data_IF_416474155833
#
_entry.id   IF_416474155833
#
_cell.length_a   1.000
_cell.length_b   1.000
_cell.length_c   1.000
_cell.angle_alpha   90.00
_cell.angle_beta   90.00
_cell.angle_gamma   90.00
#
_symmetry.space_group_name_H-M   'P 1'
#
loop_
_entity.id
_entity.type
_entity.pdbx_description
1 polymer ?
#
# COMPACT_ATOMS: atom_id res chain seq x y z
N UNK A 1 12.46 -6.46 -7.02
CA UNK A 1 12.15 -4.85 -7.51
C UNK A 1 13.49 -4.45 -6.45
N UNK A 2 14.45 -3.78 -7.13
CA UNK A 2 16.44 -3.22 -6.72
C UNK A 2 15.84 -1.88 -6.65
N UNK A 3 15.54 -1.48 -4.93
CA UNK A 3 15.75 -0.23 -4.50
C UNK A 3 16.31 -0.03 -3.49
N UNK A 4 17.37 0.84 -3.40
CA UNK A 4 17.86 1.65 -2.31
C UNK A 4 17.15 2.17 -1.36
N UNK A 5 16.52 1.31 -0.23
CA UNK A 5 15.58 2.29 0.68
C UNK A 5 15.81 1.71 1.82
N UNK A 6 15.84 2.31 3.12
CA UNK A 6 16.12 2.10 4.61
C UNK A 6 16.80 0.65 5.16
N UNK A 7 18.31 0.55 4.44
CA UNK A 7 19.58 -0.40 4.41
C UNK A 7 18.84 -1.94 3.78
N UNK A 8 18.18 -1.73 2.81
CA UNK A 8 17.65 -2.93 1.89
C UNK A 8 17.75 -2.65 0.78
N UNK A 9 18.14 -3.37 -0.28
CA UNK A 9 18.16 -3.12 -1.90
C UNK A 9 17.18 -3.78 -2.49
N UNK A 10 17.08 -5.14 -2.31
CA UNK A 10 16.01 -6.43 -2.70
C UNK A 10 14.78 -6.48 -2.11
N UNK A 11 13.57 -5.93 -2.51
CA UNK A 11 12.21 -6.21 -2.23
C UNK A 11 11.46 -6.62 -3.18
N UNK A 12 10.61 -7.30 -2.39
CA UNK A 12 9.82 -8.62 -2.91
C UNK A 12 8.18 -7.75 -2.85
N UNK A 13 7.10 -7.74 -3.95
CA UNK A 13 5.77 -7.78 -3.91
C UNK A 13 5.14 -8.22 -3.10
N UNK A 14 4.39 -7.68 -1.96
CA UNK A 14 3.53 -8.28 -1.41
C UNK A 14 2.02 -8.05 -1.74
N UNK A 15 1.58 -6.89 -1.73
CA UNK A 15 0.56 -6.60 -2.54
C UNK A 15 0.27 -5.30 -3.37
N UNK A 16 -0.80 -4.71 -3.92
CA UNK A 16 -1.17 -3.68 -4.62
C UNK A 16 -2.69 -3.61 -4.63
N UNK A 17 -2.77 -2.30 -4.85
CA UNK A 17 -4.13 -2.04 -5.04
C UNK A 17 -4.68 -0.55 -5.62
N UNK A 18 -5.34 -0.50 -6.43
CA UNK A 18 -5.74 1.17 -6.73
C UNK A 18 -7.24 1.62 -5.85
N UNK A 19 -6.82 3.02 -5.23
CA UNK A 19 -8.06 3.97 -4.63
C UNK A 19 -8.70 4.59 -5.40
N UNK A 20 -9.75 4.58 -6.17
CA UNK A 20 -10.38 5.31 -6.87
C UNK A 20 -12.24 5.26 -6.91
N UNK A 21 -12.68 5.85 -7.78
CA UNK A 21 -14.32 6.12 -7.14
C UNK A 21 -14.73 4.53 -7.33
N UNK A 22 -14.02 3.39 -7.88
CA UNK A 22 -14.69 2.44 -7.63
C UNK A 22 -14.44 1.81 -6.34
N UNK A 23 -13.71 2.03 -5.51
CA UNK A 23 -13.34 1.58 -4.43
C UNK A 23 -13.96 2.51 -3.57
N UNK A 24 -13.62 3.77 -3.49
CA UNK A 24 -14.13 4.34 -2.37
C UNK A 24 -14.98 5.96 -3.09
N UNK A 25 -16.17 5.99 -3.32
CA UNK A 25 -16.93 6.65 -4.25
C UNK A 25 -16.57 8.22 -3.36
N UNK A 26 -16.45 8.41 -2.17
CA UNK A 26 -15.55 9.77 -0.99
C UNK A 26 -14.43 10.34 -1.95
N UNK A 27 -14.57 11.69 -2.22
CA UNK A 27 -13.16 12.16 -2.32
C UNK A 27 -12.41 11.96 -1.19
N UNK A 28 -13.07 12.41 -0.61
CA UNK A 28 -12.35 13.17 0.78
C UNK A 28 -11.69 11.65 1.62
N UNK A 29 -12.57 10.80 1.63
CA UNK A 29 -12.25 9.40 2.31
C UNK A 29 -10.93 8.84 1.85
N UNK A 30 -10.71 8.63 -0.26
CA UNK A 30 -10.07 8.59 -0.66
C UNK A 30 -8.55 9.49 -0.39
N UNK A 31 -8.74 10.43 -0.22
CA UNK A 31 -7.46 11.58 0.51
C UNK A 31 -7.41 11.34 1.78
N UNK A 32 -8.19 10.71 2.67
CA UNK A 32 -7.48 10.26 4.10
C UNK A 32 -6.90 9.02 3.94
N UNK A 33 -7.09 7.89 3.05
CA UNK A 33 -6.45 6.58 3.31
C UNK A 33 -5.38 6.98 2.33
N UNK A 34 -5.15 8.10 1.37
CA UNK A 34 -3.50 8.25 0.81
C UNK A 34 -2.79 8.53 2.37
N UNK A 35 -3.38 9.40 2.83
CA UNK A 35 -2.38 10.11 4.42
C UNK A 35 -2.20 8.88 5.39
N UNK A 36 -3.26 8.19 5.75
CA UNK A 36 -2.78 6.85 6.44
C UNK A 36 -1.78 5.80 6.04
N UNK A 37 -1.90 5.21 4.86
CA UNK A 37 -1.46 4.14 4.03
C UNK A 37 0.20 4.78 3.73
N UNK A 38 0.38 6.29 3.33
CA UNK A 38 1.40 6.76 2.63
C UNK A 38 2.44 6.98 3.98
N UNK A 39 1.74 7.92 4.95
CA UNK A 39 2.63 8.64 5.93
C UNK A 39 2.78 7.85 7.63
N UNK A 40 2.33 7.23 7.64
CA UNK A 40 2.67 6.06 8.87
C UNK A 40 3.25 4.93 8.86
N UNK A 41 4.81 5.27 8.52
CA UNK A 41 6.27 4.12 8.35
C UNK A 41 6.70 4.34 9.52
N UNK A 42 6.31 4.55 10.60
CA UNK A 42 6.92 4.68 12.09
C UNK A 42 6.01 3.45 13.25
N UNK A 43 4.90 3.23 12.84
CA UNK A 43 4.23 2.60 13.18
C UNK A 43 5.10 0.87 13.63
N UNK A 44 4.80 0.38 14.47
CA UNK A 44 5.66 -1.54 14.90
C UNK A 44 4.46 -2.19 16.15
N UNK A 45 4.74 -3.26 15.87
CA UNK A 45 4.34 -3.93 16.92
C UNK A 45 2.75 -4.51 16.38
N UNK A 46 2.06 -4.39 16.97
CA UNK A 46 0.72 -4.80 16.79
C UNK A 46 -0.44 -3.49 15.51
N UNK A 47 0.32 -2.51 16.03
CA UNK A 47 -0.13 -1.58 15.04
C UNK A 47 0.29 -1.95 13.70
N UNK A 48 1.49 -2.22 13.67
CA UNK A 48 2.19 -2.62 12.34
C UNK A 48 1.38 -4.25 11.61
N UNK A 49 0.97 -4.81 12.36
CA UNK A 49 0.30 -5.78 11.86
C UNK A 49 -1.24 -5.28 11.28
N UNK A 50 -1.85 -4.45 12.19
CA UNK A 50 -3.10 -3.99 12.05
C UNK A 50 -3.29 -3.37 10.40
N UNK A 51 -1.99 -2.52 10.30
CA UNK A 51 -1.70 -1.29 9.33
C UNK A 51 -1.64 -2.91 7.76
N UNK A 52 -1.29 -3.46 8.17
CA UNK A 52 -0.69 -4.47 7.17
C UNK A 52 -1.98 -5.73 6.77
N UNK A 53 -2.59 -6.07 7.69
CA UNK A 53 -3.83 -6.16 7.04
C UNK A 53 -4.51 -5.65 6.66
N UNK A 54 -4.82 -4.21 6.95
CA UNK A 54 -5.79 -3.12 6.21
C UNK A 54 -5.47 -3.13 4.95
N UNK A 55 -3.97 -3.40 4.37
CA UNK A 55 -3.44 -3.36 3.24
C UNK A 55 -3.42 -5.10 2.22
N UNK A 56 -3.62 -5.68 3.39
CA UNK A 56 -4.34 -6.64 2.36
C UNK A 56 -5.78 -6.68 2.28
N UNK A 57 -6.54 -6.05 3.13
CA UNK A 57 -8.01 -6.24 2.75
C UNK A 57 -8.45 -5.06 1.69
N UNK A 58 -7.45 -4.18 1.77
CA UNK A 58 -7.67 -3.30 -0.11
C UNK A 58 -7.61 -4.01 -0.28
N UNK A 59 -6.42 -5.09 -0.45
CA UNK A 59 -6.17 -5.42 -2.28
C UNK A 59 -6.75 -6.61 -2.94
N UNK A 60 -7.71 -7.27 -1.70
CA UNK A 60 -8.42 -8.32 -2.02
C UNK A 60 -9.93 -7.58 -2.46
N UNK A 61 -10.55 -6.55 -1.82
CA UNK A 61 -11.53 -5.86 -1.89
C UNK A 61 -11.55 -4.70 -3.13
N UNK A 62 -10.56 -4.09 -3.50
CA UNK A 62 -10.18 -3.02 -4.56
C UNK A 62 -10.69 -4.10 -5.88
N UNK A 63 -11.28 -3.42 -6.87
CA UNK A 63 -11.36 -3.32 -8.17
C UNK A 63 -9.89 -3.89 -8.62
N UNK A 64 -9.13 -2.97 -8.78
CA UNK A 64 -7.67 -3.32 -9.43
C UNK A 64 -6.74 -3.47 -7.77
N UNK A 65 -6.64 -4.81 -7.74
CA UNK A 65 -5.79 -4.77 -6.40
C UNK A 65 -5.50 -6.62 -6.67
N UNK A 66 -4.75 -6.79 -5.49
CA UNK A 66 -4.31 -8.47 -5.52
C UNK A 66 -2.84 -8.34 -4.53
N UNK A 67 -3.64 -9.65 -3.65
CA UNK A 67 -2.19 -10.23 -2.62
C UNK A 67 -1.47 -10.75 -3.57
N UNK A 68 -0.44 -10.82 -3.74
CA UNK A 68 1.02 -11.70 -4.42
C UNK A 68 1.05 -12.59 -3.91
N UNK A 69 2.16 -11.83 -2.28
CA UNK A 69 3.00 -12.99 -1.35
C UNK A 69 2.23 -12.48 0.05
N UNK A 70 3.14 -13.35 0.53
CA UNK A 70 2.58 -12.73 2.29
C UNK A 70 4.29 -12.27 2.87
N UNK A 71 3.48 -11.34 4.53
CA UNK A 71 3.99 -10.28 5.25
C UNK A 71 4.06 -10.54 6.58
N UNK A 72 4.64 -10.54 6.93
CA UNK A 72 4.20 -9.95 8.91
C UNK A 72 4.81 -8.67 9.46
N UNK A 73 4.44 -8.44 10.18
CA UNK A 73 4.62 -7.05 11.20
C UNK A 73 6.53 -7.14 11.41
N UNK A 74 7.14 -8.84 11.21
CA UNK A 74 8.16 -8.74 11.32
C UNK A 74 9.15 -8.20 10.12
N UNK A 75 8.21 -8.09 8.85
CA UNK A 75 9.08 -7.94 7.68
C UNK A 75 9.30 -6.05 8.02
N UNK A 76 10.34 -6.07 7.03
CA UNK A 76 11.03 -4.48 6.82
C UNK A 76 10.29 -4.64 5.55
N UNK A 77 9.17 -3.40 5.41
CA UNK A 77 8.09 -2.79 4.54
C UNK A 77 8.15 -1.62 4.11
N UNK A 78 8.11 -1.51 3.11
CA UNK A 78 7.82 0.11 1.99
C UNK A 78 6.67 -0.08 1.08
N UNK A 79 5.83 1.30 1.66
CA UNK A 79 4.77 1.13 0.57
C UNK A 79 5.04 2.58 -0.55
N UNK A 80 4.62 2.38 -1.39
CA UNK A 80 5.07 3.18 -2.93
C UNK A 80 3.38 3.31 -3.60
N UNK A 81 3.23 5.08 -3.02
CA UNK A 81 1.92 5.17 -4.08
C UNK A 81 2.64 5.79 -5.16
N UNK A 82 1.80 5.91 -6.60
CA UNK A 82 1.73 6.77 -7.88
C UNK A 82 0.26 7.52 -8.17
N UNK A 83 0.51 8.33 -8.78
CA UNK A 83 -0.82 8.31 -9.38
C UNK A 83 -1.10 7.80 -10.51
N UNK A 84 -2.30 6.65 -10.14
CA UNK A 84 -3.13 5.74 -11.31
C UNK A 84 -3.56 6.19 -12.53
N UNK A 85 -4.09 7.38 -12.72
CA UNK A 85 -5.12 8.68 -13.64
C UNK A 85 -4.98 8.55 -14.61
N UNK A 86 -5.96 8.26 -14.99
CA UNK A 86 -6.36 8.58 -16.66
C UNK A 86 -7.52 9.21 -16.59
N UNK A 87 -8.42 9.56 -15.40
CA UNK A 87 -9.93 9.97 -15.55
C UNK A 87 -10.06 11.25 -15.07
N UNK A 88 -8.83 11.81 -14.26
CA UNK A 88 -9.24 12.54 -14.22
C UNK A 88 -9.39 12.86 -12.45
N UNK A 89 -9.63 12.25 -11.62
CA UNK A 89 -9.99 12.23 -9.91
C UNK A 89 -8.85 12.62 -9.86
N UNK A 90 -8.62 13.15 -8.99
CA UNK A 90 -6.75 13.89 -8.40
C UNK A 90 -6.51 13.15 -6.83
N UNK A 91 -7.69 11.81 -6.47
CA UNK A 91 -7.36 11.21 -5.87
C UNK A 91 -7.42 9.58 -6.09
N UNK A 92 -7.22 8.82 -7.12
CA UNK A 92 -7.22 7.94 -7.94
C UNK A 92 -5.24 7.42 -7.54
N UNK A 93 -5.18 6.51 -6.75
CA UNK A 93 -3.88 6.09 -6.50
C UNK A 93 -3.60 4.82 -6.22
N UNK A 94 -2.35 4.45 -7.13
CA UNK A 94 -2.32 2.83 -6.91
C UNK A 94 -0.78 2.64 -5.80
N UNK A 95 -1.00 2.20 -5.10
CA UNK A 95 -0.42 1.54 -3.97
C UNK A 95 0.11 0.52 -4.25
N UNK A 96 1.57 -0.03 -3.61
CA UNK A 96 2.70 -1.09 -3.86
C UNK A 96 2.92 -1.57 -2.46
N UNK A 97 2.71 -2.50 -1.73
CA UNK A 97 3.42 -2.75 -0.46
C UNK A 97 4.34 -3.72 -0.74
N UNK A 98 5.62 -3.28 -0.51
CA UNK A 98 7.10 -4.47 -0.62
C UNK A 98 7.52 -4.64 0.63
N UNK A 99 8.18 -5.92 0.63
CA UNK A 99 9.26 -6.65 2.45
C UNK A 99 10.56 -6.68 1.70
N UNK A 100 11.44 -5.94 2.21
CA UNK A 100 12.76 -6.64 2.13
C UNK A 100 12.91 -8.34 2.08
N UNK A 101 14.02 -8.29 1.41
CA UNK A 101 14.34 -10.45 0.62
C UNK A 101 15.96 -9.90 1.09
N UNK A 102 16.56 -9.17 0.99
CA UNK A 102 18.08 -9.41 1.35
C UNK A 102 18.81 -8.44 3.33
#
# INVERSE_FOLDING_TARGET
>A
FNINYNGSSRWQLVCFYEIDKSTVSSSSTRKQIMYVNCFNATITGSLKQQWLNNQFAYATSAYRGMKVSNATSSDKLMIIMTCADSSGDSYQRLYMVLKAVD
#
